data_IF_056274360280
#
_entry.id   IF_056274360280
#
_cell.length_a   1.000
_cell.length_b   1.000
_cell.length_c   1.000
_cell.angle_alpha   90.00
_cell.angle_beta   90.00
_cell.angle_gamma   90.00
#
_symmetry.space_group_name_H-M   'P 1'
#
loop_
_entity.id
_entity.type
_entity.pdbx_description
1 polymer ?
#
# COMPACT_ATOMS: atom_id res chain seq x y z
N UNK A 1 -1.71 8.79 -4.20
CA UNK A 1 -1.82 10.20 -4.45
C UNK A 1 -1.32 10.86 -3.21
N UNK A 2 -0.97 12.34 -3.28
CA UNK A 2 -0.70 12.64 -2.17
C UNK A 2 -1.21 13.38 -0.73
N UNK A 3 -2.83 12.85 -0.64
CA UNK A 3 -3.13 13.12 0.33
C UNK A 3 -4.72 12.57 -0.29
N UNK A 4 -5.51 11.65 0.41
CA UNK A 4 -5.69 10.89 1.32
C UNK A 4 -5.98 9.49 1.89
N UNK A 5 -5.16 8.98 2.42
CA UNK A 5 -5.46 7.82 2.65
C UNK A 5 -4.99 7.65 4.62
N UNK A 6 -6.35 8.55 5.23
CA UNK A 6 -6.72 8.48 6.19
C UNK A 6 -5.89 9.35 7.14
N UNK A 7 -4.64 9.86 6.76
CA UNK A 7 -4.00 10.82 7.76
C UNK A 7 -4.73 12.46 7.85
N UNK A 8 -4.83 12.32 8.67
CA UNK A 8 -5.47 13.85 8.89
C UNK A 8 -4.42 14.59 9.01
N UNK A 9 -3.82 15.59 8.05
CA UNK A 9 -2.97 16.49 8.03
C UNK A 9 -2.97 17.10 9.14
N UNK A 10 -2.04 16.54 10.13
CA UNK A 10 -1.59 16.92 11.55
C UNK A 10 -1.66 18.57 11.14
N UNK A 11 -1.46 18.97 13.28
CA UNK A 11 -1.46 20.46 13.26
C UNK A 11 0.25 21.28 12.86
N UNK A 12 0.68 20.76 11.56
CA UNK A 12 2.16 21.37 11.37
C UNK A 12 1.44 23.13 10.99
N UNK A 13 2.07 24.14 11.37
CA UNK A 13 1.55 25.25 11.47
C UNK A 13 2.17 25.69 9.72
N UNK A 14 1.45 26.72 9.20
CA UNK A 14 1.92 26.97 7.92
C UNK A 14 -0.03 27.11 6.98
N UNK A 15 0.69 27.41 5.76
CA UNK A 15 -0.56 27.10 4.30
C UNK A 15 -0.38 26.30 4.65
N UNK A 16 -2.08 25.90 3.75
CA UNK A 16 -2.35 24.40 3.38
C UNK A 16 -1.02 24.08 2.02
N UNK A 17 -0.76 24.77 1.59
CA UNK A 17 0.29 24.64 0.67
C UNK A 17 1.51 23.96 1.56
N UNK A 18 1.80 24.71 2.17
CA UNK A 18 3.44 23.95 2.90
C UNK A 18 3.40 22.62 3.55
N UNK A 19 2.46 22.51 4.19
CA UNK A 19 1.88 21.26 4.62
C UNK A 19 1.54 20.01 3.50
N UNK A 20 1.59 20.41 2.72
CA UNK A 20 1.24 19.08 1.49
C UNK A 20 2.55 19.55 0.55
N UNK A 21 3.76 20.33 0.33
CA UNK A 21 5.38 19.88 0.12
C UNK A 21 5.93 19.25 0.40
N UNK A 22 5.79 18.67 1.59
CA UNK A 22 7.01 17.14 1.45
C UNK A 22 6.29 16.36 0.84
N UNK A 23 5.19 16.21 0.73
CA UNK A 23 4.94 14.99 -0.59
C UNK A 23 4.72 14.89 -1.73
N UNK A 24 5.04 16.45 -1.96
CA UNK A 24 5.05 16.53 -3.41
C UNK A 24 6.29 17.13 -3.77
N UNK A 25 7.08 16.64 -2.82
CA UNK A 25 8.69 16.86 -3.25
C UNK A 25 9.32 15.60 -3.63
N UNK A 26 9.13 14.28 -4.04
CA UNK A 26 9.79 13.45 -5.03
C UNK A 26 9.28 13.37 -6.52
N UNK A 27 8.09 14.06 -6.67
CA UNK A 27 7.53 14.94 -7.61
C UNK A 27 8.49 15.89 -8.27
N UNK A 28 8.83 17.07 -7.53
CA UNK A 28 9.38 17.89 -8.00
C UNK A 28 11.14 17.41 -8.10
N UNK A 29 11.58 16.49 -7.72
CA UNK A 29 13.07 16.05 -8.01
C UNK A 29 13.07 15.22 -8.88
N UNK A 30 12.31 14.79 -9.47
CA UNK A 30 11.78 13.58 -10.50
C UNK A 30 11.81 14.74 -12.09
N UNK A 31 11.18 15.98 -11.82
CA UNK A 31 10.74 17.04 -12.71
C UNK A 31 12.10 17.10 -13.03
N UNK A 32 12.95 17.88 -11.90
CA UNK A 32 14.70 18.77 -12.02
C UNK A 32 15.30 17.74 -12.71
N UNK A 33 14.83 15.95 -12.29
CA UNK A 33 15.97 15.02 -13.03
C UNK A 33 15.96 15.38 -14.79
N UNK A 34 14.56 15.38 -15.26
CA UNK A 34 14.14 15.33 -16.12
C UNK A 34 14.39 17.02 -17.05
N UNK A 35 14.23 17.96 -16.43
CA UNK A 35 14.02 19.00 -16.89
C UNK A 35 15.36 20.04 -16.73
N UNK A 36 15.68 21.08 -17.42
CA UNK A 36 16.77 22.18 -16.95
C UNK A 36 15.89 22.57 -15.55
N UNK A 37 16.76 22.63 -14.26
CA UNK A 37 16.02 22.86 -12.49
C UNK A 37 15.24 24.70 -13.14
N UNK A 38 16.22 25.29 -13.83
CA UNK A 38 15.96 26.67 -14.18
C UNK A 38 14.27 26.94 -14.95
N UNK A 39 13.77 26.00 -15.48
CA UNK A 39 12.67 26.14 -16.41
C UNK A 39 11.72 25.61 -15.56
N UNK A 40 12.08 24.59 -14.77
CA UNK A 40 10.62 23.89 -13.85
C UNK A 40 10.03 25.20 -12.92
N UNK A 41 10.86 26.10 -12.42
CA UNK A 41 9.93 26.85 -11.85
C UNK A 41 9.21 27.86 -12.24
N UNK A 42 9.13 28.31 -13.53
CA UNK A 42 8.70 29.12 -14.66
C UNK A 42 7.27 28.03 -15.51
N UNK A 43 7.44 26.50 -15.46
CA UNK A 43 6.61 25.90 -16.09
C UNK A 43 5.59 25.72 -14.95
N UNK A 44 6.07 25.65 -13.60
CA UNK A 44 5.00 25.77 -12.82
C UNK A 44 3.92 27.12 -12.50
N UNK A 45 5.16 27.95 -12.48
CA UNK A 45 4.20 29.26 -12.38
C UNK A 45 3.45 29.92 -13.81
N UNK A 46 3.37 29.52 -14.81
CA UNK A 46 2.44 29.29 -15.77
C UNK A 46 1.41 28.69 -15.85
N UNK A 47 1.50 27.75 -15.04
CA UNK A 47 0.85 26.25 -14.88
C UNK A 47 0.83 25.33 -16.29
N UNK A 48 1.71 25.36 -16.61
CA UNK A 48 2.27 24.64 -17.78
C UNK A 48 1.95 22.72 -17.21
N UNK A 49 3.01 23.06 -15.99
CA UNK A 49 3.01 22.00 -15.22
C UNK A 49 2.02 21.81 -14.04
N UNK A 50 1.39 21.54 -13.78
CA UNK A 50 0.88 21.47 -12.23
C UNK A 50 0.93 19.92 -11.36
N UNK A 51 1.26 20.83 -10.15
CA UNK A 51 1.52 19.17 -9.36
C UNK A 51 -0.17 19.63 -7.93
N UNK A 52 -0.71 18.77 -8.38
CA UNK A 52 -1.90 19.06 -6.97
C UNK A 52 -2.43 17.54 -6.70
N UNK A 53 -3.10 17.62 -5.32
CA UNK A 53 -3.73 16.64 -4.91
C UNK A 53 -4.96 16.15 -5.52
N UNK A 54 -5.43 15.16 -5.19
CA UNK A 54 -6.33 14.20 -6.12
C UNK A 54 -7.80 15.16 -6.02
N UNK A 55 -8.48 16.05 -4.78
CA UNK A 55 -9.47 16.18 -4.41
C UNK A 55 -9.33 17.65 -5.48
N UNK A 56 -8.51 18.36 -5.79
CA UNK A 56 -8.11 19.60 -6.51
C UNK A 56 -8.94 19.37 -8.23
N UNK A 57 -9.07 17.94 -8.32
CA UNK A 57 -9.62 17.35 -9.90
C UNK A 57 -10.76 17.41 -9.77
N UNK A 58 -11.39 17.43 -8.36
CA UNK A 58 -13.17 17.32 -7.98
C UNK A 58 -13.88 18.25 -9.69
N UNK A 59 -14.39 18.26 -10.35
CA UNK A 59 -15.54 19.21 -11.27
C UNK A 59 -14.37 19.87 -12.08
N UNK A 60 -13.14 19.10 -12.43
CA UNK A 60 -12.46 19.96 -14.01
C UNK A 60 -12.81 19.17 -14.81
N UNK A 61 -12.52 19.54 -16.24
CA UNK A 61 -12.35 18.71 -17.31
C UNK A 61 -10.96 18.85 -17.81
N UNK A 62 -10.51 17.77 -18.12
CA UNK A 62 -8.91 18.12 -17.95
C UNK A 62 -8.54 17.72 -20.07
N UNK A 63 -8.61 19.03 -20.94
CA UNK A 63 -8.84 19.23 -22.12
C UNK A 63 -6.92 19.56 -22.68
N UNK A 64 -6.24 18.76 -23.60
CA UNK A 64 -4.80 18.73 -23.89
C UNK A 64 -4.08 18.69 -22.98
N UNK A 65 -3.92 17.66 -22.50
CA UNK A 65 -3.54 17.21 -21.30
C UNK A 65 -2.36 16.49 -21.25
N UNK A 66 -1.27 15.66 -20.46
CA UNK A 66 -0.61 14.84 -19.99
C UNK A 66 -1.02 14.93 -18.52
N UNK A 67 -1.43 13.77 -18.27
CA UNK A 67 -1.92 13.41 -16.59
C UNK A 67 -1.67 12.39 -15.99
N UNK A 68 -1.02 12.26 -14.97
CA UNK A 68 -0.21 11.13 -14.27
C UNK A 68 -1.06 10.99 -12.77
N UNK A 69 -1.71 9.93 -12.33
CA UNK A 69 -2.46 10.00 -10.79
C UNK A 69 -1.23 9.14 -10.55
N UNK A 70 -0.29 9.21 -9.31
CA UNK A 70 0.76 8.56 -8.68
C UNK A 70 0.17 7.87 -7.38
N UNK A 71 0.86 6.42 -6.99
CA UNK A 71 0.46 6.00 -5.60
C UNK A 71 -1.36 5.67 -5.62
N UNK A 72 -1.79 5.12 -6.88
CA UNK A 72 -3.28 5.31 -6.99
C UNK A 72 -4.06 3.77 -6.19
N UNK A 73 -3.03 2.91 -6.24
CA UNK A 73 -3.32 2.46 -4.91
C UNK A 73 -4.41 2.38 -3.38
N UNK A 74 -3.55 4.15 -3.02
CA UNK A 74 -4.11 4.50 -1.75
C UNK A 74 -5.28 5.17 -2.63
N UNK A 75 -5.64 5.35 -3.50
CA UNK A 75 -7.22 5.68 -4.06
C UNK A 75 -8.55 5.30 -3.43
N UNK A 76 -9.76 5.10 -3.04
CA UNK A 76 -10.85 4.60 -3.20
C UNK A 76 -11.51 3.97 -4.79
N UNK A 77 -12.62 3.77 -4.29
CA UNK A 77 -13.43 3.59 -5.73
C UNK A 77 -14.05 4.58 -6.30
N UNK A 78 -14.33 5.29 -5.65
CA UNK A 78 -15.60 6.45 -5.45
C UNK A 78 -14.34 7.65 -6.18
N UNK A 79 -12.69 7.70 -5.26
CA UNK A 79 -12.14 8.26 -5.46
C UNK A 79 -11.55 8.60 -7.32
N UNK A 80 -11.23 7.03 -7.50
CA UNK A 80 -11.00 6.65 -9.02
C UNK A 80 -11.23 6.85 -9.88
N UNK A 81 -13.33 6.29 -9.58
CA UNK A 81 -14.18 6.92 -10.65
C UNK A 81 -14.03 8.80 -11.23
N UNK A 82 -14.04 9.07 -9.90
CA UNK A 82 -13.79 11.02 -10.03
C UNK A 82 -12.94 11.20 -10.87
N UNK A 83 -11.80 10.93 -10.80
CA UNK A 83 -10.66 10.71 -11.38
C UNK A 83 -10.84 10.50 -12.97
N UNK A 84 -11.01 9.46 -12.88
CA UNK A 84 -10.81 8.77 -14.57
C UNK A 84 -12.31 9.56 -15.21
N UNK A 85 -13.44 9.96 -14.87
CA UNK A 85 -14.29 10.69 -15.21
C UNK A 85 -14.14 12.55 -15.62
N UNK A 86 -12.65 12.67 -15.54
CA UNK A 86 -12.84 14.43 -15.73
C UNK A 86 -11.26 14.12 -16.61
N UNK A 87 -11.37 13.28 -17.97
CA UNK A 87 -11.02 13.01 -18.92
C UNK A 87 -11.45 13.55 -20.08
N UNK A 88 -10.69 14.81 -20.78
CA UNK A 88 -11.07 15.27 -21.82
C UNK A 88 -10.53 14.76 -23.28
N UNK A 89 -10.99 16.13 -24.26
CA UNK A 89 -10.70 15.72 -25.33
C UNK A 89 -8.96 15.96 -25.73
N UNK A 90 -8.09 15.45 -26.35
CA UNK A 90 -6.65 15.65 -26.59
C UNK A 90 -5.95 15.03 -25.23
N UNK A 91 -6.69 14.23 -24.69
CA UNK A 91 -5.69 14.20 -22.81
C UNK A 91 -5.54 12.56 -22.93
N UNK A 92 -4.16 12.35 -22.31
CA UNK A 92 -3.80 11.08 -22.09
C UNK A 92 -3.65 11.00 -20.78
N UNK A 93 -3.97 9.78 -19.90
CA UNK A 93 -4.01 9.68 -18.53
C UNK A 93 -3.27 8.35 -18.35
N UNK A 94 -1.98 8.48 -17.67
CA UNK A 94 -1.56 7.37 -16.81
C UNK A 94 -2.22 7.19 -15.30
N UNK A 95 -2.41 6.08 -14.90
CA UNK A 95 -2.12 5.68 -13.11
C UNK A 95 -1.13 4.82 -13.03
N UNK A 96 -0.35 4.86 -11.94
CA UNK A 96 0.77 4.22 -11.64
C UNK A 96 0.20 3.88 -9.87
N UNK A 97 0.69 2.90 -10.04
CA UNK A 97 0.61 2.12 -8.49
C UNK A 97 1.14 0.98 -8.21
N UNK A 98 0.78 0.69 -6.51
CA UNK A 98 1.21 -0.72 -6.40
C UNK A 98 0.53 -1.72 -5.80
N UNK A 99 -0.43 -2.56 -6.23
CA UNK A 99 -1.49 -3.12 -5.22
C UNK A 99 -1.03 -3.96 -4.87
N UNK A 100 -0.01 -4.28 -4.27
CA UNK A 100 1.17 -4.57 -3.04
C UNK A 100 0.75 -4.07 -1.59
N UNK A 101 0.81 -2.79 -2.04
CA UNK A 101 1.93 -1.75 -0.83
C UNK A 101 0.08 -0.86 -0.52
N UNK A 102 -1.42 -1.57 -0.26
CA UNK A 102 -2.48 -0.73 0.06
C UNK A 102 -2.15 -0.07 1.25
N UNK A 103 -2.40 1.11 1.48
CA UNK A 103 -2.38 1.87 2.64
C UNK A 103 -3.75 2.52 3.46
N UNK A 104 -4.94 2.02 2.73
CA UNK A 104 -6.16 2.18 2.79
C UNK A 104 -6.65 1.50 4.13
N UNK A 105 -7.78 1.50 4.75
CA UNK A 105 -8.45 0.43 5.87
C UNK A 105 -9.51 -0.51 4.92
N UNK A 106 -9.09 -2.13 5.54
CA UNK A 106 -9.84 -3.09 5.10
C UNK A 106 -8.89 -3.48 4.01
N UNK A 107 -8.01 -2.29 3.35
CA UNK A 107 -7.11 -3.21 2.05
C UNK A 107 -8.14 -2.67 0.63
N UNK A 108 -9.06 -1.89 0.97
CA UNK A 108 -10.19 -1.37 -0.17
C UNK A 108 -9.14 -0.47 -0.80
N UNK A 109 -9.08 -0.62 -2.41
CA UNK A 109 -8.43 -0.05 -3.28
C UNK A 109 -9.20 0.28 -4.56
N UNK A 110 -9.20 1.36 -5.51
CA UNK A 110 -9.55 1.69 -6.56
C UNK A 110 -8.89 1.32 -7.94
N UNK A 111 -7.56 1.31 -7.50
CA UNK A 111 -7.02 0.66 -8.37
C UNK A 111 -7.01 -0.97 -9.09
N UNK A 112 -7.10 -1.53 -7.81
CA UNK A 112 -7.59 -2.86 -8.02
C UNK A 112 -8.99 -3.38 -8.42
N UNK A 113 -9.87 -2.93 -8.13
CA UNK A 113 -11.74 -2.53 -8.80
C UNK A 113 -10.94 -2.22 -10.26
N UNK A 114 -10.54 -1.31 -10.43
CA UNK A 114 -10.40 -0.44 -11.95
C UNK A 114 -10.01 -2.01 -12.90
N UNK A 115 -8.87 -2.38 -12.49
CA UNK A 115 -8.33 -3.04 -13.38
C UNK A 115 -9.32 -4.43 -14.05
N UNK A 116 -10.27 -4.60 -12.87
CA UNK A 116 -11.47 -5.67 -13.47
C UNK A 116 -12.63 -5.05 -14.05
N UNK A 117 -12.96 -3.64 -13.51
CA UNK A 117 -13.86 -2.79 -13.95
C UNK A 117 -13.60 -2.41 -15.41
N UNK A 118 -12.43 -2.09 -16.08
CA UNK A 118 -12.48 -1.45 -17.05
C UNK A 118 -11.23 -2.51 -17.97
N UNK A 119 -11.45 -3.88 -17.87
CA UNK A 119 -10.77 -4.98 -18.64
C UNK A 119 -10.91 -4.97 -19.65
N UNK A 120 -12.16 -4.27 -20.43
CA UNK A 120 -12.64 -5.24 -21.62
C UNK A 120 -12.69 -3.06 -22.24
N UNK A 121 -12.16 -2.40 -21.99
CA UNK A 121 -12.43 -0.93 -22.71
C UNK A 121 -11.16 -1.35 -23.90
N UNK A 122 -11.53 -1.14 -25.25
CA UNK A 122 -10.25 -0.56 -26.02
C UNK A 122 -9.07 0.11 -26.04
N UNK A 123 -10.22 1.29 -25.07
CA UNK A 123 -8.88 2.62 -25.17
C UNK A 123 -7.98 2.44 -24.06
N UNK A 124 -8.07 1.69 -23.63
CA UNK A 124 -7.13 1.27 -21.32
C UNK A 124 -6.43 0.34 -21.84
N UNK A 125 -5.50 0.32 -21.52
CA UNK A 125 -4.24 -0.71 -21.46
C UNK A 125 -3.57 -0.50 -20.28
N UNK A 126 -3.34 -1.62 -19.46
CA UNK A 126 -2.87 -2.19 -18.17
C UNK A 126 -1.68 -2.72 -18.06
N UNK A 127 -0.46 -2.06 -18.03
CA UNK A 127 1.00 -2.15 -18.24
C UNK A 127 1.10 -2.72 -16.94
N UNK A 128 1.89 -4.73 -16.37
CA UNK A 128 2.03 -4.77 -15.05
C UNK A 128 3.82 -4.94 -15.36
N UNK A 129 3.94 -4.06 -14.25
CA UNK A 129 5.65 -4.29 -14.25
C UNK A 129 5.24 -5.25 -12.83
N UNK A 130 6.98 -6.13 -13.11
CA UNK A 130 7.63 -7.02 -12.35
C UNK A 130 9.15 -6.98 -11.40
N UNK A 131 9.23 -7.59 -10.24
CA UNK A 131 10.66 -7.36 -10.17
C UNK A 131 11.56 -7.50 -11.24
N UNK A 132 11.45 -8.32 -12.41
CA UNK A 132 12.35 -7.95 -13.42
C UNK A 132 12.93 -6.87 -13.68
N UNK A 133 11.44 -6.13 -13.81
CA UNK A 133 11.73 -4.37 -14.57
C UNK A 133 12.06 -3.66 -13.66
N UNK A 134 12.43 -3.78 -12.68
CA UNK A 134 13.15 -2.83 -11.05
C UNK A 134 14.73 -3.17 -11.47
N UNK A 135 15.30 -1.79 -11.97
CA UNK A 135 16.87 -1.32 -12.06
C UNK A 135 16.74 -0.74 -11.01
N UNK A 136 17.70 -0.83 -10.02
CA UNK A 136 18.48 -0.60 -8.71
C UNK A 136 19.89 -0.55 -8.77
N UNK A 137 20.09 0.10 -8.12
CA UNK A 137 21.89 0.21 -7.57
C UNK A 137 22.18 -1.12 -7.12
N UNK A 138 22.95 -1.79 -7.71
CA UNK A 138 23.74 -3.06 -7.02
C UNK A 138 23.93 -3.01 -5.59
N UNK A 139 24.58 -2.01 -5.04
CA UNK A 139 24.01 -1.75 -3.76
C UNK A 139 22.76 -1.98 -3.03
N UNK A 140 21.70 -0.88 -3.20
CA UNK A 140 20.70 -1.18 -2.94
C UNK A 140 19.70 -2.66 -3.10
N UNK A 141 20.06 -3.46 -4.09
CA UNK A 141 19.70 -4.98 -3.91
C UNK A 141 20.52 -5.71 -3.04
N UNK A 142 21.65 -5.73 -2.87
CA UNK A 142 22.43 -6.26 -1.95
C UNK A 142 22.26 -6.15 0.01
N UNK A 143 21.75 -4.53 -0.20
CA UNK A 143 21.04 -4.14 1.26
C UNK A 143 19.69 -4.81 1.40
N UNK A 144 18.63 -5.04 0.25
CA UNK A 144 17.40 -5.43 0.51
C UNK A 144 18.10 -7.08 0.58
N UNK A 145 18.31 -7.81 -0.04
CA UNK A 145 18.60 -9.37 0.02
C UNK A 145 18.83 -9.51 1.55
N UNK A 146 20.09 -8.92 1.78
CA UNK A 146 20.80 -8.68 3.20
C UNK A 146 19.45 -8.79 4.50
N UNK A 147 18.44 -7.82 4.60
CA UNK A 147 17.61 -7.46 5.36
C UNK A 147 16.41 -9.07 5.42
N UNK A 148 16.20 -9.19 3.77
CA UNK A 148 15.03 -10.07 3.83
C UNK A 148 15.45 -11.62 4.28
N UNK A 149 16.73 -11.91 4.19
CA UNK A 149 17.40 -13.42 4.34
C UNK A 149 17.40 -13.11 6.36
N UNK A 150 17.76 -11.51 7.18
CA UNK A 150 17.72 -11.53 8.33
C UNK A 150 16.19 -11.89 8.82
N UNK A 151 15.19 -11.17 7.88
CA UNK A 151 13.87 -11.50 8.49
C UNK A 151 13.24 -12.85 8.10
N UNK A 152 13.85 -13.69 7.11
CA UNK A 152 13.73 -14.54 7.19
C UNK A 152 14.03 -15.70 8.42
N UNK A 153 15.21 -15.44 8.49
CA UNK A 153 15.88 -16.46 9.78
C UNK A 153 15.28 -16.01 11.31
N UNK A 154 14.46 -14.55 11.24
CA UNK A 154 13.89 -14.49 12.53
C UNK A 154 12.42 -14.48 12.85
N UNK A 155 12.17 -15.55 11.26
CA UNK A 155 10.28 -15.59 11.60
C UNK A 155 10.46 -17.41 11.52
N UNK A 156 11.60 -17.83 11.18
CA UNK A 156 12.23 -19.03 11.68
C UNK A 156 11.97 -19.61 12.95
N UNK A 157 13.18 -19.10 13.29
CA UNK A 157 13.45 -18.86 15.05
C UNK A 157 12.55 -18.51 15.54
N UNK A 158 11.41 -17.74 15.14
CA UNK A 158 10.15 -17.48 16.15
C UNK A 158 9.19 -18.97 16.10
N UNK A 159 9.63 -19.56 14.81
CA UNK A 159 8.22 -20.57 14.96
C UNK A 159 8.76 -21.98 15.53
N UNK A 160 10.18 -21.93 15.41
CA UNK A 160 10.64 -23.20 16.47
C UNK A 160 10.60 -22.91 17.51
N UNK A 161 10.76 -21.52 18.25
CA UNK A 161 10.63 -21.26 19.80
C UNK A 161 8.98 -21.70 19.77
N UNK A 162 7.57 -21.11 18.97
CA UNK A 162 6.17 -21.58 19.09
C UNK A 162 6.05 -22.97 19.28
N UNK A 163 6.54 -23.51 17.98
CA UNK A 163 6.24 -25.12 18.57
C UNK A 163 6.87 -25.66 19.47
N UNK A 164 8.37 -25.46 19.86
CA UNK A 164 8.53 -25.92 21.60
C UNK A 164 7.55 -25.59 22.18
N UNK A 165 7.14 -24.58 22.49
CA UNK A 165 6.04 -24.26 23.63
C UNK A 165 5.27 -24.42 23.05
N UNK A 166 4.49 -25.04 22.35
CA UNK A 166 3.48 -25.62 22.11
C UNK A 166 3.50 -27.31 22.36
N UNK A 167 4.20 -28.02 21.82
CA UNK A 167 4.61 -29.11 22.56
C UNK A 167 4.70 -29.14 23.78
N UNK A 168 6.10 -28.65 24.73
CA UNK A 168 5.84 -28.48 26.14
C UNK A 168 4.48 -28.33 26.37
N UNK A 169 3.15 -27.39 26.30
CA UNK A 169 2.23 -27.42 26.64
C UNK A 169 1.43 -28.51 26.75
N UNK A 170 1.44 -29.37 25.55
CA UNK A 170 0.74 -30.50 24.94
C UNK A 170 0.92 -31.67 25.90
N UNK A 171 2.33 -31.75 26.13
CA UNK A 171 2.93 -32.75 27.23
C UNK A 171 2.29 -32.99 28.38
N UNK A 172 2.37 -31.50 29.07
CA UNK A 172 2.14 -31.34 30.52
C UNK A 172 0.33 -31.46 30.34
N UNK A 173 -0.39 -31.00 29.53
CA UNK A 173 -1.64 -31.21 29.47
C UNK A 173 -2.14 -32.89 29.63
N UNK A 174 -1.18 -33.60 28.87
CA UNK A 174 -1.09 -35.05 28.68
C UNK A 174 -1.51 -35.22 30.34
N UNK A 175 0.25 -35.39 30.76
CA UNK A 175 0.39 -35.87 31.78
C UNK A 175 -0.45 -35.31 32.83
N UNK A 176 -1.14 -34.41 32.98
CA UNK A 176 -2.12 -33.75 33.64
C UNK A 176 -3.66 -34.68 34.04
N UNK A 177 -3.65 -35.71 32.37
CA UNK A 177 -4.66 -35.90 32.51
C UNK A 177 -4.81 -37.29 32.66
N UNK A 178 -3.42 -38.37 32.71
CA UNK A 178 -3.27 -39.29 33.10
C UNK A 178 -3.03 -39.32 34.61
N UNK A 179 -2.89 -37.94 35.82
CA UNK A 179 -2.68 -38.12 37.07
C UNK A 179 -4.17 -38.44 37.74
N UNK A 180 -5.13 -37.90 37.08
CA UNK A 180 -6.70 -38.82 37.49
C UNK A 180 -6.79 -39.71 37.75
N UNK A 181 -6.59 -40.35 39.43
CA UNK A 181 -6.96 -41.46 39.90
C UNK A 181 -8.00 -42.11 39.23
N UNK A 182 -7.98 -43.56 39.17
CA UNK A 182 -9.42 -44.49 39.38
C UNK A 182 -10.00 -44.35 40.14
N UNK A 183 -11.29 -43.97 40.31
CA UNK A 183 -12.14 -43.70 41.48
C UNK A 183 -12.45 -45.43 41.29
N UNK A 184 -12.14 -45.76 42.19
CA UNK A 184 -12.34 -47.34 43.18
C UNK A 184 -14.09 -46.84 43.54
N UNK A 185 -14.87 -47.71 42.40
CA UNK A 185 -16.14 -47.77 43.16
C UNK A 185 -15.93 -49.23 43.98
N UNK A 186 -15.90 -49.12 45.13
CA UNK A 186 -16.56 -50.12 45.99
C UNK A 186 -18.06 -50.08 46.50
N UNK A 187 -18.46 -51.70 45.95
CA UNK A 187 -20.09 -52.26 46.18
C UNK A 187 -20.50 -51.62 47.68
N UNK A 188 -21.62 -51.50 47.16
CA UNK A 188 -22.00 -50.97 48.79
C UNK A 188 -22.98 -52.45 49.06
N UNK A 189 -22.15 -52.27 50.51
CA UNK A 189 -22.76 -53.11 51.42
C UNK A 189 -23.82 -53.07 52.12
N UNK A 190 -25.38 -53.64 51.29
CA UNK A 190 -26.77 -53.47 52.52
C UNK A 190 -26.22 -53.99 54.16
N UNK A 191 -27.59 -53.25 54.16
CA UNK A 191 -27.98 -53.51 55.89
C UNK A 191 -29.45 -53.39 56.06
N UNK A 192 -29.99 -54.61 56.40
CA UNK A 192 -31.60 -55.15 57.49
C UNK A 192 -31.65 -54.18 58.17
#
# INVERSE_FOLDING_TARGET
PAVEAGERLGFLPGTLTDKIDPYLRPLYDALNEMMDPEIVPKLMASGTIEVAPLAYMRGRTLNDSFVVLDEAQNTTPEQMKMFLTRLGFGTRMVVTGDITQIDLPQGASGLRLVTRVLSNIDDIHFSYLTSDDVVRHTLVGRIVDAYTEYDERRLASRRERDEASEFAGRVERRTAARGGSPRDHLPKRGRT
#
